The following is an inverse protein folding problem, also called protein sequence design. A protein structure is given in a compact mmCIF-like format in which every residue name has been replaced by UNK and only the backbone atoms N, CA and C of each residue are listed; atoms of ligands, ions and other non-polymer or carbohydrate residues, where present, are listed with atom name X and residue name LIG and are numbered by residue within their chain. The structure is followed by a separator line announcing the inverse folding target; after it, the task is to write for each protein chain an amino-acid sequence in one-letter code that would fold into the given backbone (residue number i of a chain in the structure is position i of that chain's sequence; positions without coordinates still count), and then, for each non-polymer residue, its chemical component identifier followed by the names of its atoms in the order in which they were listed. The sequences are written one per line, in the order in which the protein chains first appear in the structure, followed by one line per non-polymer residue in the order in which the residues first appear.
data_IF_713927352620
#
_entry.id   IF_713927352620
#
_cell.length_a   1.000
_cell.length_b   1.000
_cell.length_c   1.000
_cell.angle_alpha   90.00
_cell.angle_beta   90.00
_cell.angle_gamma   90.00
#
_symmetry.space_group_name_H-M   'P 1'
#
loop_
_entity.id
_entity.type
_entity.pdbx_description
1 polymer ?
#
# COMPACT_ATOMS: atom_id res chain seq x y z
N UNK A 1 2.71 -11.54 -19.48
CA UNK A 1 2.47 -11.52 -20.95
C UNK A 1 4.62 -11.61 -21.87
N UNK A 2 4.56 -12.45 -22.54
CA UNK A 2 6.02 -12.50 -23.10
C UNK A 2 6.40 -11.05 -24.26
N UNK A 3 5.51 -10.61 -25.01
CA UNK A 3 4.85 -9.66 -25.68
C UNK A 3 4.80 -7.91 -25.44
N UNK A 4 5.28 -7.09 -25.98
CA UNK A 4 4.35 -6.00 -26.00
C UNK A 4 3.16 -5.64 -26.12
N UNK A 5 3.01 -4.87 -25.45
CA UNK A 5 1.20 -4.85 -25.77
C UNK A 5 0.90 -3.51 -26.89
N UNK A 6 -1.01 -4.76 -27.46
CA UNK A 6 -0.81 -3.47 -29.10
C UNK A 6 -1.00 -2.47 -29.10
N UNK A 7 -1.47 -1.69 -27.42
CA UNK A 7 -1.10 -0.31 -27.46
C UNK A 7 -0.79 -0.08 -26.22
N UNK A 8 -0.15 1.44 -25.35
CA UNK A 8 0.25 1.87 -24.47
C UNK A 8 -0.63 3.30 -24.46
N UNK A 9 -1.98 3.30 -25.15
CA UNK A 9 -2.69 4.50 -25.45
C UNK A 9 -2.99 4.94 -23.63
N UNK A 10 -3.23 5.76 -23.20
CA UNK A 10 -3.87 6.09 -21.86
C UNK A 10 -2.99 6.01 -20.43
N UNK A 11 -1.56 5.59 -21.03
CA UNK A 11 -0.86 5.26 -19.74
C UNK A 11 0.50 5.93 -20.13
N UNK A 12 1.31 5.98 -18.57
CA UNK A 12 2.20 7.01 -18.44
C UNK A 12 3.45 6.47 -18.12
N UNK A 13 4.64 6.41 -18.94
CA UNK A 13 5.64 5.78 -18.48
C UNK A 13 6.46 6.61 -17.69
N UNK A 14 6.32 5.58 -16.18
CA UNK A 14 7.67 6.12 -15.15
C UNK A 14 9.12 5.05 -15.30
N UNK A 15 10.21 5.75 -15.18
CA UNK A 15 11.42 4.98 -15.29
C UNK A 15 11.59 4.60 -13.87
N UNK A 16 11.54 3.77 -13.39
CA UNK A 16 11.59 3.48 -12.22
C UNK A 16 13.12 2.79 -11.64
N UNK A 17 13.85 2.81 -12.75
CA UNK A 17 15.15 2.31 -12.47
C UNK A 17 15.87 2.45 -14.16
N UNK A 18 17.10 1.97 -14.33
CA UNK A 18 17.87 2.31 -15.67
C UNK A 18 17.31 0.58 -16.10
N UNK A 19 16.91 -0.48 -15.84
CA UNK A 19 16.03 -1.75 -16.11
C UNK A 19 14.96 -2.09 -15.57
N UNK A 20 14.03 -1.12 -15.33
CA UNK A 20 12.90 -1.13 -14.98
C UNK A 20 11.63 0.24 -15.73
N UNK A 21 10.34 -0.07 -16.27
CA UNK A 21 10.02 0.93 -16.50
C UNK A 21 8.43 0.56 -16.50
N UNK A 22 7.84 1.32 -15.64
CA UNK A 22 6.71 1.08 -15.10
C UNK A 22 5.54 1.80 -15.66
N UNK A 23 4.04 1.55 -16.39
CA UNK A 23 3.51 1.91 -17.00
C UNK A 23 1.64 2.18 -16.31
N UNK A 24 1.72 3.39 -16.43
CA UNK A 24 0.54 4.21 -15.12
C UNK A 24 -0.43 4.64 -16.07
N UNK A 25 -1.93 4.32 -15.40
CA UNK A 25 -3.20 4.90 -15.96
C UNK A 25 -2.86 6.46 -15.64
N UNK A 26 -3.29 7.40 -16.50
CA UNK A 26 -3.04 8.66 -16.83
C UNK A 26 -4.05 9.28 -15.69
N UNK A 27 -5.59 8.87 -15.67
CA UNK A 27 -6.59 9.30 -14.98
C UNK A 27 -6.60 9.09 -12.98
N UNK A 28 -5.84 7.57 -12.98
CA UNK A 28 -5.84 7.23 -11.52
C UNK A 28 -5.11 6.78 -11.21
N UNK A 29 -3.52 6.90 -11.43
CA UNK A 29 -2.51 6.55 -11.02
C UNK A 29 -2.15 4.76 -10.78
N UNK A 30 -3.21 4.35 -11.83
CA UNK A 30 -2.99 2.29 -11.12
C UNK A 30 -2.01 2.24 -12.07
N UNK A 31 -1.23 1.05 -11.27
CA UNK A 31 0.08 0.55 -12.31
C UNK A 31 -0.61 -0.37 -12.82
N UNK A 32 0.04 -0.24 -13.94
CA UNK A 32 -1.13 -1.48 -15.42
C UNK A 32 0.14 -2.25 -15.36
N UNK A 33 0.83 -1.86 -15.77
CA UNK A 33 2.12 -2.92 -16.56
C UNK A 33 3.50 -2.87 -15.87
N UNK A 34 4.58 -3.28 -16.19
CA UNK A 34 5.97 -3.31 -15.80
C UNK A 34 6.99 -3.88 -17.09
N UNK A 35 7.72 -3.00 -17.41
CA UNK A 35 8.68 -3.65 -18.42
C UNK A 35 10.08 -3.77 -17.58
N UNK A 36 10.36 -4.98 -18.15
CA UNK A 36 11.93 -5.42 -17.64
C UNK A 36 12.89 -5.00 -19.09
N UNK A 37 13.43 -3.91 -18.72
CA UNK A 37 14.46 -3.73 -19.98
C UNK A 37 15.29 -4.49 -20.60
N UNK A 38 16.42 -5.47 -19.64
CA UNK A 38 17.28 -6.36 -20.28
C UNK A 38 16.57 -7.70 -21.00
N UNK A 39 15.05 -7.72 -20.54
CA UNK A 39 14.87 -9.35 -21.32
C UNK A 39 13.17 -8.56 -22.49
N UNK A 40 12.75 -7.21 -22.14
CA UNK A 40 11.58 -6.97 -23.36
C UNK A 40 10.60 -7.37 -22.65
N UNK A 41 10.87 -8.34 -21.37
CA UNK A 41 9.55 -8.66 -20.73
C UNK A 41 8.00 -7.82 -20.14
N UNK A 42 7.01 -7.49 -20.57
CA UNK A 42 5.93 -7.25 -20.10
C UNK A 42 5.27 -7.95 -18.90
N UNK A 43 5.32 -7.30 -17.75
CA UNK A 43 4.56 -7.89 -16.56
C UNK A 43 3.30 -7.09 -16.44
N UNK A 44 2.41 -7.77 -16.22
CA UNK A 44 0.88 -7.46 -15.75
C UNK A 44 0.64 -6.94 -14.40
N UNK A 45 0.05 -6.02 -13.91
CA UNK A 45 0.32 -5.70 -12.36
C UNK A 45 -1.45 -7.02 -12.43
N UNK A 46 -1.52 -7.57 -10.85
CA UNK A 46 -2.99 -8.90 -11.19
C UNK A 46 -3.88 -7.48 -10.61
N UNK A 47 -3.81 -6.48 -9.85
CA UNK A 47 -4.81 -5.31 -9.31
C UNK A 47 -5.67 -5.26 -10.36
N UNK A 48 -5.39 -4.92 -11.70
CA UNK A 48 -6.32 -4.48 -12.87
C UNK A 48 -7.36 -5.65 -13.47
N UNK A 49 -6.84 -6.69 -13.28
CA UNK A 49 -7.63 -7.77 -13.75
C UNK A 49 -9.11 -7.86 -13.61
N UNK A 50 -9.71 -7.84 -14.38
CA UNK A 50 -11.66 -7.78 -14.38
C UNK A 50 -12.43 -8.94 -15.17
N UNK A 51 -11.47 -9.93 -16.18
CA UNK A 51 -12.28 -10.20 -17.02
C UNK A 51 -13.05 -11.56 -16.04
N UNK A 52 -13.49 -12.85 -16.92
CA UNK A 52 -13.69 -13.90 -16.03
C UNK A 52 -12.66 -15.15 -15.47
N UNK A 53 -12.41 -14.66 -16.87
CA UNK A 53 -10.97 -15.98 -16.80
C UNK A 53 -9.36 -15.49 -16.19
N UNK A 54 -9.66 -15.59 -14.68
CA UNK A 54 -8.68 -15.17 -13.75
C UNK A 54 -7.73 -16.03 -13.79
N UNK A 55 -6.39 -16.06 -13.81
CA UNK A 55 -5.28 -17.49 -14.01
C UNK A 55 -5.45 -17.35 -12.64
N UNK A 56 -5.58 -19.21 -12.03
CA UNK A 56 -5.39 -19.09 -10.64
C UNK A 56 -3.68 -18.75 -10.31
N UNK A 57 -3.66 -18.58 -9.01
CA UNK A 57 -2.33 -18.04 -8.40
C UNK A 57 -1.66 -19.68 -8.59
N UNK A 58 -0.51 -19.67 -8.80
CA UNK A 58 -0.10 -20.98 -9.24
C UNK A 58 1.53 -20.94 -7.96
N UNK A 59 1.78 -19.63 -7.81
CA UNK A 59 2.86 -19.38 -6.75
C UNK A 59 3.06 -17.97 -6.15
N UNK A 60 3.29 -17.84 -5.49
CA UNK A 60 3.82 -16.31 -4.77
C UNK A 60 5.17 -16.50 -4.74
N UNK A 61 5.93 -15.07 -4.64
CA UNK A 61 7.31 -15.19 -4.86
C UNK A 61 7.55 -13.84 -3.86
N UNK A 62 8.12 -13.71 -2.88
CA UNK A 62 8.41 -12.28 -2.06
C UNK A 62 9.72 -11.92 -2.78
N UNK A 63 10.39 -10.58 -3.50
CA UNK A 63 11.68 -10.57 -3.69
C UNK A 63 11.76 -8.88 -2.60
N UNK A 64 13.34 -9.21 -2.32
CA UNK A 64 13.55 -7.64 -1.39
C UNK A 64 12.82 -7.82 0.17
N UNK A 65 12.68 -8.85 0.66
CA UNK A 65 12.30 -8.87 2.38
C UNK A 65 13.31 -8.64 3.07
N UNK A 66 14.27 -8.82 2.74
CA UNK A 66 15.56 -7.85 3.80
C UNK A 66 14.94 -6.61 3.34
N UNK A 67 15.25 -5.86 2.49
CA UNK A 67 14.55 -4.33 2.66
C UNK A 67 13.54 -3.86 3.25
N UNK A 68 12.44 -4.47 4.00
CA UNK A 68 11.68 -4.28 4.76
C UNK A 68 11.84 -4.18 5.97
N UNK A 69 12.98 -4.92 6.17
CA UNK A 69 13.32 -4.79 7.81
C UNK A 69 12.99 -5.67 8.72
N UNK A 70 11.30 -6.04 8.48
CA UNK A 70 10.82 -6.51 8.66
C UNK A 70 9.93 -7.46 8.58
N UNK A 71 10.22 -7.89 7.31
CA UNK A 71 9.42 -8.84 6.47
C UNK A 71 8.40 -8.53 6.06
N UNK A 72 7.60 -7.14 6.31
CA UNK A 72 6.98 -6.62 5.47
C UNK A 72 5.50 -8.13 5.56
N UNK A 73 4.83 -8.03 4.45
CA UNK A 73 3.28 -8.42 4.36
C UNK A 73 3.79 -10.04 3.90
N UNK A 74 5.19 -10.34 3.70
CA UNK A 74 5.76 -11.75 3.35
C UNK A 74 5.50 -12.36 4.95
N UNK A 75 5.61 -11.75 5.93
CA UNK A 75 5.46 -12.63 7.23
C UNK A 75 3.81 -12.83 7.35
N UNK A 76 2.92 -12.10 7.00
CA UNK A 76 1.49 -12.78 6.33
C UNK A 76 1.50 -13.61 5.35
N UNK A 77 1.95 -13.84 4.14
CA UNK A 77 1.37 -14.33 3.13
C UNK A 77 2.59 -15.24 3.20
N UNK A 78 2.34 -16.34 3.42
CA UNK A 78 3.51 -17.43 3.67
C UNK A 78 3.59 -18.12 2.10
N UNK A 79 4.93 -17.91 1.40
CA UNK A 79 5.14 -18.41 -0.16
C UNK A 79 4.33 -19.58 -0.20
N UNK A 80 4.25 -19.61 -1.59
CA UNK A 80 4.03 -21.62 -1.75
C UNK A 80 5.33 -22.35 -2.10
N UNK A 81 5.98 -23.45 -1.38
CA UNK A 81 7.28 -23.98 -1.82
C UNK A 81 7.42 -23.93 -3.58
N UNK A 82 8.54 -23.31 -3.56
CA UNK A 82 8.55 -23.44 -5.13
C UNK A 82 10.09 -22.63 -5.22
N UNK A 83 10.69 -23.66 -5.89
CA UNK A 83 12.45 -23.50 -5.86
C UNK A 83 12.80 -22.24 -6.43
N UNK A 84 14.28 -22.01 -5.89
CA UNK A 84 14.38 -20.62 -6.23
C UNK A 84 14.58 -19.83 -7.39
N UNK A 85 13.73 -18.81 -7.47
CA UNK A 85 13.80 -17.87 -8.29
C UNK A 85 14.13 -16.38 -7.67
N UNK A 86 15.10 -16.01 -8.62
CA UNK A 86 15.53 -14.84 -7.80
C UNK A 86 14.55 -13.74 -8.93
N UNK A 87 14.57 -12.20 -8.65
CA UNK A 87 13.79 -11.23 -8.69
C UNK A 87 13.36 -11.21 -10.40
N UNK A 88 12.50 -11.15 -11.09
CA UNK A 88 12.34 -11.26 -12.50
C UNK A 88 12.65 -9.61 -12.92
N UNK A 89 12.09 -8.66 -11.78
CA UNK A 89 12.76 -7.66 -12.46
C UNK A 89 14.07 -7.61 -12.07
N UNK A 90 14.66 -8.16 -11.71
CA UNK A 90 16.53 -8.33 -11.45
C UNK A 90 17.36 -9.11 -12.72
N UNK A 91 16.84 -8.94 -13.86
CA UNK A 91 17.29 -10.02 -14.80
C UNK A 91 18.81 -8.80 -15.26
N UNK A 92 19.84 -9.80 -14.22
CA UNK A 92 21.09 -9.25 -14.30
C UNK A 92 22.26 -8.67 -13.60
N UNK A 93 22.27 -9.10 -11.70
CA UNK A 93 23.94 -9.14 -11.40
C UNK A 93 23.96 -10.54 -11.39
N UNK A 94 24.43 -11.28 -12.60
CA UNK A 94 25.30 -11.94 -13.12
C UNK A 94 26.56 -11.55 -12.92
N UNK A 95 27.14 -11.46 -12.12
CA UNK A 95 28.54 -11.45 -11.77
C UNK A 95 28.40 -11.63 -9.77
N UNK A 96 28.88 -12.18 -8.95
CA UNK A 96 29.82 -11.95 -8.05
C UNK A 96 31.01 -10.88 -8.38
N UNK A 97 30.70 -9.83 -7.82
CA UNK A 97 31.43 -9.06 -7.77
C UNK A 97 30.83 -7.77 -7.09
N UNK A 98 31.73 -7.68 -5.96
CA UNK A 98 31.28 -6.31 -4.88
C UNK A 98 31.01 -4.83 -5.83
N UNK A 99 29.90 -4.64 -5.75
CA UNK A 99 29.51 -3.25 -6.56
C UNK A 99 28.88 -2.92 -5.80
N UNK A 100 28.69 -2.31 -4.44
CA UNK A 100 27.78 -1.04 -3.91
C UNK A 100 27.28 0.23 -4.75
N UNK A 101 26.57 -0.11 -5.43
CA UNK A 101 25.85 1.12 -6.16
C UNK A 101 24.45 0.63 -6.37
N UNK A 102 23.19 0.56 -5.47
CA UNK A 102 22.16 1.68 -5.44
C UNK A 102 21.78 2.23 -4.98
N UNK A 103 21.09 3.33 -5.97
CA UNK A 103 21.09 4.41 -5.20
C UNK A 103 19.44 4.67 -3.96
N UNK A 104 19.41 3.47 -3.45
CA UNK A 104 18.91 3.84 -2.31
C UNK A 104 20.07 4.66 -1.35
N UNK A 105 19.79 5.61 -1.32
CA UNK A 105 20.47 6.21 -0.47
C UNK A 105 19.81 5.60 0.83
N UNK A 106 20.47 4.93 1.69
CA UNK A 106 20.63 4.20 3.15
C UNK A 106 20.15 5.42 4.16
N UNK A 107 19.41 6.43 3.78
CA UNK A 107 19.45 6.75 5.16
C UNK A 107 19.71 5.48 6.50
N UNK A 108 21.02 5.94 6.51
CA UNK A 108 21.55 5.02 8.02
C UNK A 108 20.59 5.14 9.33
N UNK A 109 19.59 4.77 9.42
CA UNK A 109 18.83 5.46 10.52
C UNK A 109 19.61 4.68 11.75
N UNK A 110 19.81 5.52 12.17
CA UNK A 110 20.04 5.95 13.64
C UNK A 110 18.93 5.01 14.48
N UNK A 111 19.29 3.56 15.31
CA UNK A 111 18.16 3.01 16.68
C UNK A 111 18.19 3.87 17.09
N UNK A 112 18.97 4.95 17.71
CA UNK A 112 18.45 5.19 18.57
C UNK A 112 17.80 6.74 18.99
N UNK A 113 17.01 7.35 17.95
CA UNK A 113 16.40 8.15 17.63
C UNK A 113 14.69 7.89 17.25
N UNK A 114 14.50 7.68 18.83
CA UNK A 114 12.43 8.12 18.89
C UNK A 114 12.09 8.77 17.74
N UNK A 115 11.55 8.39 16.96
CA UNK A 115 11.24 9.52 15.81
C UNK A 115 9.82 9.81 16.21
N UNK A 116 9.68 10.82 16.46
CA UNK A 116 8.33 11.35 17.26
C UNK A 116 7.41 11.52 15.98
N UNK A 117 7.84 11.01 15.03
CA UNK A 117 6.76 11.60 13.78
C UNK A 117 7.16 10.12 12.32
N UNK A 118 6.16 9.54 12.06
CA UNK A 118 6.41 8.60 10.71
C UNK A 118 6.46 9.50 9.37
N UNK A 119 7.58 9.08 9.07
CA UNK A 119 7.80 10.12 7.33
C UNK A 119 7.32 9.15 6.83
N UNK A 120 5.95 9.54 5.33
CA UNK A 120 5.70 8.80 4.29
C UNK A 120 6.46 9.47 3.12
N UNK A 121 6.91 8.51 2.08
CA UNK A 121 7.17 9.13 0.92
C UNK A 121 6.81 8.65 -0.39
N UNK A 122 6.44 8.83 -1.43
CA UNK A 122 6.78 7.88 -2.60
C UNK A 122 7.57 7.50 -3.30
N UNK A 123 8.39 7.00 -3.81
CA UNK A 123 9.12 6.22 -4.96
C UNK A 123 10.60 7.58 -5.49
N UNK A 124 9.12 8.32 -5.89
CA UNK A 124 10.19 9.51 -6.72
C UNK A 124 10.17 10.93 -5.86
N UNK A 125 9.71 11.12 -4.66
CA UNK A 125 9.94 11.58 -3.81
C UNK A 125 9.05 12.73 -3.85
N UNK A 126 8.01 12.93 -5.12
CA UNK A 126 7.48 14.00 -5.21
C UNK A 126 5.90 14.10 -4.38
N UNK A 127 5.25 12.92 -3.81
CA UNK A 127 4.54 13.07 -2.49
C UNK A 127 5.50 12.66 -1.22
N UNK A 128 5.26 13.68 -0.20
CA UNK A 128 6.05 13.64 1.26
C UNK A 128 5.01 14.36 2.28
N UNK A 129 5.05 13.41 3.46
CA UNK A 129 4.13 13.78 4.82
C UNK A 129 5.04 13.15 5.85
N UNK A 130 4.50 13.57 6.95
CA UNK A 130 4.20 13.41 8.29
C UNK A 130 3.33 13.41 9.22
N UNK A 131 3.33 11.44 9.58
CA UNK A 131 2.31 10.93 10.65
C UNK A 131 2.78 11.83 12.32
N UNK A 132 1.96 11.91 12.80
CA UNK A 132 2.24 12.14 14.31
C UNK A 132 1.17 10.36 15.35
N UNK A 133 2.04 10.34 16.26
CA UNK A 133 1.47 9.63 17.50
C UNK A 133 -0.03 10.04 17.65
N UNK A 134 -0.65 9.26 18.04
CA UNK A 134 -1.84 9.92 18.70
C UNK A 134 -1.83 10.96 19.11
N UNK A 135 -2.51 11.66 19.42
CA UNK A 135 -2.74 13.20 20.34
C UNK A 135 -4.27 12.24 20.66
N UNK A 136 -4.49 14.45 21.70
CA UNK A 136 -6.25 14.40 22.42
C UNK A 136 -6.37 15.08 21.05
N UNK A 137 -6.11 15.73 19.51
CA UNK A 137 -6.75 15.89 18.64
C UNK A 137 -7.47 15.22 17.33
N UNK A 138 -6.28 13.58 17.77
CA UNK A 138 -6.77 11.93 17.17
C UNK A 138 -8.31 11.97 17.57
N UNK A 139 -8.73 12.30 18.19
CA UNK A 139 -9.99 11.89 19.11
C UNK A 139 -11.47 12.67 18.39
N UNK A 140 -11.01 13.74 17.58
CA UNK A 140 -12.01 14.81 17.25
C UNK A 140 -12.72 14.24 15.62
N UNK A 141 -12.25 13.13 15.22
CA UNK A 141 -12.72 12.88 14.13
C UNK A 141 -14.11 11.72 14.23
N UNK A 142 -14.58 11.91 13.71
CA UNK A 142 -15.57 10.25 13.39
C UNK A 142 -15.76 9.82 12.30
N UNK A 143 -16.05 8.60 12.35
CA UNK A 143 -16.47 7.50 10.98
C UNK A 143 -17.09 6.07 11.25
N UNK A 144 -18.08 5.74 10.64
CA UNK A 144 -19.21 4.70 10.80
C UNK A 144 -17.47 3.53 10.84
N UNK A 145 -17.59 2.05 11.32
CA UNK A 145 -16.84 0.95 11.25
C UNK A 145 -16.22 0.52 10.11
N UNK A 146 -14.79 0.63 9.57
CA UNK A 146 -14.56 -0.18 8.53
C UNK A 146 -15.12 -1.34 8.57
N UNK A 147 -14.85 -1.89 7.42
CA UNK A 147 -15.26 -3.33 7.03
C UNK A 147 -14.15 -4.25 7.72
N UNK A 148 -13.05 -3.66 7.24
CA UNK A 148 -12.03 -4.65 8.18
C UNK A 148 -12.52 -4.89 10.21
N UNK A 149 -13.40 -4.24 10.22
CA UNK A 149 -13.75 -4.47 11.65
C UNK A 149 -15.21 -5.09 11.74
N UNK A 150 -16.34 -4.44 11.16
CA UNK A 150 -17.82 -4.88 10.78
C UNK A 150 -17.88 -4.67 9.19
N UNK A 151 -17.95 -6.18 9.00
CA UNK A 151 -17.88 -6.92 7.44
C UNK A 151 -19.46 -6.13 6.44
N UNK A 152 -19.23 -5.94 5.68
CA UNK A 152 -20.42 -4.99 4.76
C UNK A 152 -21.67 -5.66 4.99
N UNK A 153 -21.27 -7.23 5.11
CA UNK A 153 -22.95 -8.29 4.73
C UNK A 153 -22.75 -8.96 5.51
N UNK A 154 -22.69 -8.30 7.57
CA UNK A 154 -22.70 -9.20 8.53
C UNK A 154 -23.38 -8.07 9.40
N UNK A 155 -23.67 -6.78 9.51
CA UNK A 155 -24.68 -6.05 10.35
C UNK A 155 -23.99 -4.67 9.42
N UNK A 156 -24.73 -3.33 10.76
CA UNK A 156 -24.99 -1.90 10.43
C UNK A 156 -23.02 -1.87 10.50
N UNK A 157 -23.00 -1.18 9.49
CA UNK A 157 -21.32 0.27 10.16
C UNK A 157 -21.72 1.55 10.80
N UNK A 158 -22.50 1.18 10.98
CA UNK A 158 -23.03 2.64 11.85
C UNK A 158 -22.26 2.33 13.31
N UNK A 159 -21.68 3.93 13.62
CA UNK A 159 -21.07 3.79 14.77
C UNK A 159 -21.45 5.06 15.94
N UNK A 160 -23.01 4.82 16.38
CA UNK A 160 -23.82 5.89 16.85
C UNK A 160 -22.99 5.98 18.89
N UNK A 161 -21.66 5.66 19.12
CA UNK A 161 -21.18 5.44 20.01
C UNK A 161 -19.94 6.21 20.22
N UNK A 162 -19.49 6.49 18.73
CA UNK A 162 -18.27 6.99 18.41
C UNK A 162 -17.12 6.47 18.96
N UNK A 163 -17.09 5.32 18.45
CA UNK A 163 -16.19 4.73 18.99
C UNK A 163 -14.73 5.14 18.12
N UNK A 164 -13.67 5.40 18.69
CA UNK A 164 -12.52 6.03 17.71
C UNK A 164 -11.80 4.86 17.66
N UNK A 165 -12.37 3.58 16.99
CA UNK A 165 -11.97 2.64 16.61
C UNK A 165 -9.99 2.39 15.85
N UNK A 166 -10.00 3.44 15.20
CA UNK A 166 -8.91 4.25 15.28
C UNK A 166 -7.60 4.07 15.59
N UNK A 167 -8.06 4.15 16.74
CA UNK A 167 -7.04 4.46 18.30
C UNK A 167 -7.09 3.22 18.57
N UNK A 168 -5.64 2.62 18.85
CA UNK A 168 -5.00 1.33 19.05
C UNK A 168 -4.66 1.03 20.22
N UNK A 169 -4.22 0.29 20.80
CA UNK A 169 -3.23 0.68 22.04
C UNK A 169 -3.18 1.31 23.20
N UNK A 170 -4.14 1.37 23.82
CA UNK A 170 -4.55 2.51 24.57
C UNK A 170 -4.34 4.23 24.06
N UNK A 171 -4.46 4.05 23.12
CA UNK A 171 -4.36 5.57 22.05
C UNK A 171 -2.70 5.84 21.63
N UNK A 172 -1.99 4.99 21.31
CA UNK A 172 -0.46 5.25 21.32
C UNK A 172 -0.48 4.53 19.92
N UNK A 173 -0.95 3.69 18.94
CA UNK A 173 -1.34 3.31 17.89
C UNK A 173 -2.39 3.42 16.71
N UNK A 174 -1.83 4.05 15.47
CA UNK A 174 -3.45 3.76 14.55
C UNK A 174 -3.52 2.64 13.59
N UNK A 175 -5.17 2.19 13.74
CA UNK A 175 -5.29 0.68 13.25
C UNK A 175 -5.01 1.03 11.66
N UNK A 176 -4.24 -0.22 11.26
CA UNK A 176 -3.74 -0.92 10.05
C UNK A 176 -4.43 -1.95 9.71
N UNK A 177 -4.40 -2.51 8.63
CA UNK A 177 -5.06 -3.29 7.72
C UNK A 177 -4.69 -3.43 5.97
N UNK A 178 -5.44 -4.52 5.88
CA UNK A 178 -5.86 -4.90 4.02
C UNK A 178 -6.77 -4.72 3.90
N UNK A 179 -7.12 -4.40 2.15
CA UNK A 179 -8.26 -4.39 1.43
C UNK A 179 -7.89 -4.96 -0.03
N UNK A 180 -8.86 -5.71 -0.43
CA UNK A 180 -9.17 -5.93 -1.61
C UNK A 180 -10.53 -5.92 -2.45
N UNK A 181 -11.22 -5.14 -2.19
CA UNK A 181 -11.95 -4.21 -2.55
C UNK A 181 -11.91 -4.07 -4.29
N UNK A 182 -13.03 -4.38 -5.58
CA UNK A 182 -12.59 -3.68 -6.72
C UNK A 182 -11.85 -2.69 -6.76
N UNK A 183 -12.01 -1.39 -5.92
CA UNK A 183 -11.82 0.05 -6.27
C UNK A 183 -10.43 0.02 -5.53
N UNK A 184 -10.30 -0.52 -4.70
CA UNK A 184 -8.87 -0.42 -3.79
C UNK A 184 -8.19 -1.57 -4.93
N UNK A 185 -8.27 -1.92 -5.48
CA UNK A 185 -7.16 -3.44 -6.29
C UNK A 185 -7.29 -2.27 -7.55
N UNK A 186 -8.16 -1.89 -8.59
CA UNK A 186 -7.82 -1.15 -9.36
C UNK A 186 -7.53 -0.07 -9.51
N UNK A 187 -7.78 0.84 -8.57
CA UNK A 187 -6.72 1.89 -7.91
C UNK A 187 -5.46 1.98 -7.89
N UNK A 188 -5.22 1.06 -7.20
CA UNK A 188 -3.25 0.94 -7.08
C UNK A 188 -3.00 -0.32 -7.89
N UNK A 189 -3.40 -0.89 -8.77
CA UNK A 189 -2.90 -2.09 -9.57
C UNK A 189 -2.44 -3.22 -8.94
N UNK A 190 -2.56 -3.60 -7.49
CA UNK A 190 -2.44 -4.38 -6.99
C UNK A 190 -3.34 -4.99 -5.98
N UNK A 191 -3.05 -6.71 -6.21
CA UNK A 191 -4.62 -7.11 -5.16
C UNK A 191 -4.87 -7.02 -4.27
N UNK A 192 -3.77 -6.37 -3.44
CA UNK A 192 -4.20 -5.98 -2.21
C UNK A 192 -3.83 -4.54 -1.62
N UNK A 193 -4.08 -3.77 -1.29
CA UNK A 193 -4.07 -2.50 -0.66
C UNK A 193 -3.82 -2.79 0.38
N UNK A 194 -2.72 -1.94 1.34
CA UNK A 194 -2.43 -1.49 2.76
C UNK A 194 -3.09 0.09 3.12
N UNK A 195 -3.45 0.13 4.47
CA UNK A 195 -4.00 1.30 5.09
C UNK A 195 -4.06 1.50 6.27
N UNK A 196 -3.72 2.50 6.50
CA UNK A 196 -3.53 3.12 8.02
C UNK A 196 -4.72 4.13 8.10
N UNK A 197 -5.16 4.09 9.08
CA UNK A 197 -6.37 5.12 9.34
C UNK A 197 -6.69 5.91 10.51
N UNK A 198 -6.33 7.13 9.72
CA UNK A 198 -5.01 8.32 10.55
C UNK A 198 -6.13 9.57 10.29
N UNK A 199 -6.29 10.05 11.80
CA UNK A 199 -6.84 11.56 11.56
C UNK A 199 -6.33 12.27 10.42
N UNK A 200 -7.08 13.16 10.21
CA UNK A 200 -6.66 14.37 9.36
C UNK A 200 -5.61 15.52 10.18
N UNK A 201 -5.80 15.53 11.30
CA UNK A 201 -5.47 16.65 12.59
C UNK A 201 -4.22 15.82 12.72
N UNK A 202 -3.64 14.37 13.01
CA UNK A 202 -2.46 13.84 12.74
C UNK A 202 -1.42 14.23 11.40
N UNK A 203 -1.70 14.73 10.51
CA UNK A 203 -1.17 14.20 9.02
C UNK A 203 -0.43 15.44 8.43
N UNK A 204 0.63 15.90 8.62
CA UNK A 204 1.43 17.21 8.06
C UNK A 204 2.28 17.18 6.55
N UNK A 205 1.85 17.94 5.74
CA UNK A 205 2.73 18.24 4.38
C UNK A 205 4.05 18.11 4.98
N UNK A 206 4.91 17.87 3.63
CA UNK A 206 6.55 18.24 4.23
C UNK A 206 7.07 19.21 4.81
N UNK A 207 6.43 20.77 4.93
CA UNK A 207 6.37 21.83 5.14
C UNK A 207 6.29 22.22 6.51
N UNK A 208 5.42 21.17 7.38
CA UNK A 208 5.20 21.18 8.33
C UNK A 208 3.54 21.85 8.69
N UNK A 209 2.90 21.74 7.84
CA UNK A 209 1.45 22.31 7.61
C UNK A 209 0.54 21.60 7.58
N UNK A 210 -0.87 21.84 7.97
CA UNK A 210 -1.70 20.53 8.25
C UNK A 210 -1.89 20.19 6.71
N UNK A 211 -2.45 18.89 6.64
CA UNK A 211 -2.66 18.37 5.11
C UNK A 211 -3.70 18.91 4.44
N UNK A 212 -3.14 19.55 3.08
CA UNK A 212 -3.84 19.75 2.29
C UNK A 212 -4.44 19.42 1.44
N UNK A 213 -4.10 17.87 1.13
CA UNK A 213 -4.75 17.23 -0.33
C UNK A 213 -3.49 18.35 -1.12
N UNK A 214 -2.77 19.15 -1.45
CA UNK A 214 -2.07 19.55 -2.27
C UNK A 214 -0.20 18.92 -2.28
N UNK A 215 -0.11 18.96 -3.15
CA UNK A 215 1.48 18.47 -3.41
C UNK A 215 1.56 18.77 -4.87
N UNK A 216 2.99 19.01 -5.15
CA UNK A 216 4.20 19.18 -6.66
C UNK A 216 3.44 18.20 -7.61
N UNK A 217 3.10 16.49 -7.13
CA UNK A 217 3.02 15.98 -7.68
C UNK A 217 1.82 14.84 -7.79
N UNK A 218 0.99 15.36 -6.37
CA UNK A 218 -0.14 15.19 -6.14
C UNK A 218 -1.87 15.04 -7.19
N UNK A 219 -2.30 14.19 -7.75
CA UNK A 219 -3.42 14.20 -8.19
C UNK A 219 -4.56 13.72 -7.40
N UNK A 220 -5.65 14.55 -7.68
CA UNK A 220 -7.02 13.73 -7.10
C UNK A 220 -7.92 13.06 -8.41
N UNK A 221 -8.20 11.50 -7.92
CA UNK A 221 -8.95 11.01 -8.98
C UNK A 221 -10.05 10.83 -7.77
N UNK A 222 -11.45 10.69 -8.00
CA UNK A 222 -12.61 10.79 -8.21
C UNK A 222 -13.53 9.29 -8.58
N UNK A 223 -13.32 8.66 -7.28
CA UNK A 223 -13.37 7.15 -7.67
C UNK A 223 -15.23 6.61 -8.15
N UNK A 224 -15.85 7.94 -7.18
CA UNK A 224 -17.31 7.57 -6.92
C UNK A 224 -17.64 9.02 -6.32
N UNK A 225 -19.04 9.75 -6.48
CA UNK A 225 -19.67 10.74 -5.74
C UNK A 225 -19.17 10.66 -3.88
N UNK A 226 -18.00 11.61 -3.93
CA UNK A 226 -18.16 12.01 -2.70
C UNK A 226 -16.97 10.64 -2.20
N UNK A 227 -16.00 10.35 -2.96
CA UNK A 227 -15.31 9.33 -2.83
C UNK A 227 -13.41 9.78 -3.83
N UNK A 228 -12.51 10.11 -2.77
CA UNK A 228 -11.47 10.46 -3.31
C UNK A 228 -10.43 9.84 -3.26
N UNK A 229 -9.17 9.49 -4.44
CA UNK A 229 -8.14 8.83 -4.33
C UNK A 229 -6.78 9.97 -4.50
N UNK A 230 -6.29 10.19 -3.84
CA UNK A 230 -4.54 11.10 -4.17
C UNK A 230 -3.67 10.14 -4.18
N UNK A 231 -3.03 10.59 -5.38
CA UNK A 231 -1.94 9.53 -6.23
C UNK A 231 -0.77 10.41 -6.29
N UNK A 232 0.33 9.84 -6.67
CA UNK A 232 1.27 10.81 -7.30
C UNK A 232 1.40 10.55 -8.62
N UNK A 233 1.49 11.34 -9.47
CA UNK A 233 1.12 11.06 -10.95
C UNK A 233 2.21 11.32 -12.20
N UNK A 234 3.39 10.96 -10.92
CA UNK A 234 4.68 10.59 -11.55
C UNK A 234 4.99 9.06 -11.48
N UNK A 235 4.57 9.11 -10.23
CA UNK A 235 5.54 7.57 -9.84
C UNK A 235 4.13 6.73 -9.78
N UNK A 236 2.95 7.10 -9.54
CA UNK A 236 1.52 6.08 -9.98
C UNK A 236 1.20 6.13 -7.99
N UNK A 237 2.63 6.16 -7.00
CA UNK A 237 2.19 6.04 -5.85
C UNK A 237 0.61 6.67 -5.29
N UNK A 238 -0.03 5.14 -4.82
CA UNK A 238 -1.35 5.68 -3.81
C UNK A 238 -0.91 6.13 -3.06
N UNK A 239 -1.53 7.30 -1.96
CA UNK A 239 -1.18 8.25 -1.12
C UNK A 239 -2.03 8.34 -0.12
N UNK A 240 -3.48 8.56 -0.72
CA UNK A 240 -4.62 9.20 0.15
C UNK A 240 -5.82 8.29 -0.62
N UNK A 241 -6.90 7.60 0.35
CA UNK A 241 -8.41 7.64 0.37
C UNK A 241 -8.96 8.50 1.37
N UNK A 242 -9.80 9.54 0.84
CA UNK A 242 -10.92 9.70 1.73
C UNK A 242 -12.48 10.19 0.91
N UNK A 243 -13.28 10.42 1.87
CA UNK A 243 -14.58 10.82 1.90
C UNK A 243 -15.51 11.19 2.12
N UNK A 244 -16.70 12.42 1.78
CA UNK A 244 -17.52 13.26 2.33
C UNK A 244 -18.30 12.78 3.50
N UNK A 245 -18.38 11.26 3.76
CA UNK A 245 -18.90 10.85 5.52
C UNK A 245 -18.23 10.85 5.95
N UNK A 246 -16.96 10.94 6.26
CA UNK A 246 -16.00 10.67 7.22
C UNK A 246 -14.73 11.51 7.12
N UNK A 247 -14.77 12.80 6.47
CA UNK A 247 -14.12 13.80 5.92
C UNK A 247 -12.68 13.87 6.94
N UNK A 248 -12.88 13.54 8.24
CA UNK A 248 -11.37 13.89 8.89
C UNK A 248 -10.70 12.62 9.61
N UNK A 249 -10.99 11.49 8.87
CA UNK A 249 -10.69 10.11 9.33
C UNK A 249 -9.52 9.83 7.94
N UNK A 250 -8.62 9.65 7.74
CA UNK A 250 -8.15 9.57 6.03
C UNK A 250 -7.23 8.20 6.69
N UNK A 251 -7.73 7.56 5.08
CA UNK A 251 -7.25 6.10 4.75
C UNK A 251 -5.65 6.76 4.27
N UNK A 252 -4.67 6.43 4.70
CA UNK A 252 -3.05 6.54 4.12
C UNK A 252 -2.26 5.26 3.97
N UNK A 253 -1.69 4.97 2.57
CA UNK A 253 -1.00 4.08 2.01
C UNK A 253 0.14 3.54 2.69
N UNK A 254 -0.10 2.58 3.56
CA UNK A 254 0.99 2.17 4.20
C UNK A 254 2.24 1.68 3.51
N UNK A 255 2.40 1.57 2.16
CA UNK A 255 3.10 1.28 1.37
C UNK A 255 4.41 2.46 0.97
N UNK A 256 3.69 3.71 1.30
CA UNK A 256 4.54 5.20 1.67
C UNK A 256 5.36 4.78 3.39
N UNK A 257 5.06 4.76 4.41
CA UNK A 257 5.75 4.85 5.41
C UNK A 257 7.44 4.18 5.26
N UNK A 258 7.98 5.26 5.97
CA UNK A 258 9.31 4.97 6.43
C UNK A 258 9.67 4.64 7.72
N UNK A 259 9.24 3.92 8.22
CA UNK A 259 9.02 2.98 9.88
C UNK A 259 10.44 2.47 9.86
N UNK A 260 10.40 2.02 11.61
CA UNK A 260 11.28 0.75 11.89
C UNK A 260 10.59 -0.48 11.27
N UNK A 261 11.19 -0.58 10.06
CA UNK A 261 10.34 -1.78 8.88
C UNK A 261 9.05 -1.78 8.58
N UNK A 262 8.60 -2.41 7.34
CA UNK A 262 7.68 -1.97 6.72
C UNK A 262 6.29 -1.91 7.19
N UNK A 263 6.14 -2.64 8.22
CA UNK A 263 4.90 -2.69 8.48
C UNK A 263 4.54 -1.49 10.03
N UNK A 264 5.51 -0.77 9.99
CA UNK A 264 5.69 0.47 10.81
C UNK A 264 5.30 0.44 11.91
N UNK A 265 5.51 -0.84 12.98
CA UNK A 265 4.52 -1.58 14.17
C UNK A 265 4.79 -0.54 15.36
N UNK A 266 5.68 0.39 15.04
CA UNK A 266 6.09 1.70 16.11
C UNK A 266 4.63 2.26 16.15
N UNK A 267 4.05 2.59 15.14
CA UNK A 267 3.00 3.31 14.83
C UNK A 267 1.75 3.08 14.39
N UNK A 268 1.89 1.87 14.09
CA UNK A 268 0.86 1.20 13.43
C UNK A 268 0.17 -0.17 14.32
N UNK A 269 -0.67 -0.43 14.74
CA UNK A 269 -1.98 -1.84 15.02
C UNK A 269 -2.51 -2.56 13.93
N UNK A 270 -1.94 -3.79 13.19
CA UNK A 270 -2.36 -4.32 12.39
C UNK A 270 -3.80 -5.45 12.76
N UNK A 271 -4.56 -5.24 11.78
CA UNK A 271 -5.96 -5.84 12.23
C UNK A 271 -5.67 -7.19 12.06
N UNK A 272 -5.85 -8.13 13.54
CA UNK A 272 -5.55 -9.46 13.39
C UNK A 272 -6.67 -9.85 11.81
N UNK A 273 -6.70 -11.49 11.53
CA UNK A 273 -7.58 -12.04 11.15
C UNK A 273 -8.31 -12.14 9.75
N UNK A 274 -8.52 -10.75 9.52
CA UNK A 274 -9.29 -10.46 8.07
C UNK A 274 -8.63 -9.00 7.48
N UNK A 275 -9.13 -9.44 6.14
CA UNK A 275 -8.73 -8.37 4.81
C UNK A 275 -10.61 -7.94 4.73
N UNK A 276 -9.87 -7.42 4.44
CA UNK A 276 -11.39 -6.10 4.29
C UNK A 276 -11.54 -6.10 2.76
N UNK A 277 -13.47 -6.65 2.48
CA UNK A 277 -13.88 -6.78 1.78
C UNK A 277 -13.43 -8.40 0.54
N UNK A 278 -13.20 -9.28 1.81
CA UNK A 278 -12.18 -10.50 1.42
C UNK A 278 -13.38 -11.19 0.42
N UNK A 279 -15.02 -11.47 0.54
CA UNK A 279 -15.60 -11.85 -0.11
C UNK A 279 -15.76 -11.12 -1.35
N UNK A 280 -15.17 -9.91 -1.68
CA UNK A 280 -15.19 -9.59 -2.94
C UNK A 280 -13.83 -9.60 -3.97
N UNK A 281 -13.28 -10.67 -3.11
CA UNK A 281 -11.79 -11.07 -3.75
C UNK A 281 -11.97 -11.63 -5.07
N UNK A 282 -11.11 -10.51 -6.22
CA UNK A 282 -11.36 -11.47 -7.87
C UNK A 282 -9.54 -12.42 -7.94
N UNK A 283 -9.01 -12.57 -6.85
CA UNK A 283 -7.77 -13.56 -6.37
C UNK A 283 -8.01 -14.11 -5.14
N UNK A 284 -9.40 -15.34 -4.52
CA UNK A 284 -9.67 -15.75 -3.68
C UNK A 284 -8.04 -16.74 -3.00
N UNK A 285 -7.66 -17.02 -3.85
CA UNK A 285 -7.00 -18.58 -2.94
C UNK A 285 -5.83 -17.42 -2.55
N UNK A 286 -5.19 -16.45 -3.18
CA UNK A 286 -4.32 -15.05 -2.33
C UNK A 286 -4.88 -14.67 -1.30
N UNK A 287 -5.76 -13.85 -1.46
CA UNK A 287 -6.87 -13.69 0.05
C UNK A 287 -6.88 -14.80 1.25
N UNK A 288 -7.26 -15.57 0.86
CA UNK A 288 -7.25 -17.06 1.71
C UNK A 288 -5.83 -17.03 2.39
N UNK A 289 -4.57 -17.23 1.67
CA UNK A 289 -3.25 -17.11 2.40
C UNK A 289 -3.07 -16.02 3.27
N UNK A 290 -3.12 -14.92 2.74
CA UNK A 290 -3.13 -13.50 3.50
C UNK A 290 -4.05 -13.77 4.61
N UNK A 291 -5.09 -14.21 5.06
CA UNK A 291 -5.81 -14.76 6.39
C UNK A 291 -5.60 -15.43 7.17
N UNK A 292 -5.12 -16.29 6.50
CA UNK A 292 -4.69 -17.99 6.80
C UNK A 292 -3.43 -17.87 8.29
N UNK A 293 -2.23 -16.35 7.07
CA UNK A 293 -1.36 -16.15 7.74
C UNK A 293 -1.13 -14.70 9.13
N UNK A 294 -2.73 -14.05 8.80
CA UNK A 294 -2.91 -13.10 9.81
C UNK A 294 -3.29 -14.07 10.92
N UNK A 295 -4.23 -15.14 10.84
CA UNK A 295 -4.02 -15.96 12.05
C UNK A 295 -3.66 -16.85 13.19
N UNK A 296 -3.01 -17.13 11.63
CA UNK A 296 -1.16 -17.98 12.57
C UNK A 296 -0.81 -16.71 13.65
N UNK A 297 -0.15 -15.33 13.19
CA UNK A 297 0.37 -14.18 13.77
C UNK A 297 -0.75 -14.00 14.84
N UNK A 298 -1.56 -13.98 15.12
CA UNK A 298 -2.53 -13.44 16.24
C UNK A 298 -2.62 -14.42 17.16
N UNK A 299 -2.37 -15.57 17.06
CA UNK A 299 -2.33 -16.60 18.15
C UNK A 299 -0.55 -17.04 19.07
N UNK A 300 -0.15 -16.30 18.12
CA UNK A 300 1.54 -16.23 19.08
C UNK A 300 1.87 -15.27 19.62
#
# INVERSE_FOLDING_TARGET
MQDEPSTLEGLREYRESPYVSRFLCKTCGSHVLARVKPSGQYLVASGVLVAGDIPTVQSVQHWQVKGTGDGGLSTYLPGWPTSDGGCRLEVLSGRQGNTTESHSQRLVHDPSESRTQLQARCHCGGIEFYITPPDSSSTRAWSPFADLLVPYHTGSGENPDDVKWWLRNGNTKYLAGTCVCESCRLGCGFPIQTWAFVPKANIFNADGSPLAFKGKTMRRYNSSTGVYREFCEVCGANAFWHCDERPELIDVSVGLAQGNGALAKNFLDWAPDRVSFAEMATQKDLVKLMEDGLQKLSAD
#
